data_IF_538459300038
#
_entry.id   IF_538459300038
#
_cell.length_a   1.000
_cell.length_b   1.000
_cell.length_c   1.000
_cell.angle_alpha   90.00
_cell.angle_beta   90.00
_cell.angle_gamma   90.00
#
_symmetry.space_group_name_H-M   'P 1'
#
loop_
_entity.id
_entity.type
_entity.pdbx_description
1 polymer ?
#
# COMPACT_ATOMS: atom_id res chain seq x y z
N UNK A 1 70.08 -20.94 59.54
CA UNK A 1 69.09 -21.13 59.00
C UNK A 1 67.99 -20.71 59.41
N UNK A 2 67.44 -19.65 58.85
CA UNK A 2 65.85 -20.01 58.57
C UNK A 2 65.65 -19.21 56.61
N UNK A 3 65.56 -19.43 55.91
CA UNK A 3 65.10 -19.36 54.56
C UNK A 3 63.69 -18.76 55.00
N UNK A 4 63.91 -17.05 54.77
CA UNK A 4 62.40 -16.75 54.11
C UNK A 4 62.10 -16.95 52.96
N UNK A 5 61.20 -17.79 53.14
CA UNK A 5 59.99 -17.77 51.48
C UNK A 5 59.49 -16.70 51.18
N UNK A 6 59.36 -15.88 50.43
CA UNK A 6 58.93 -14.98 49.60
C UNK A 6 58.01 -15.27 48.59
N UNK A 7 56.66 -15.50 48.63
CA UNK A 7 55.64 -15.88 47.34
C UNK A 7 55.33 -14.97 46.96
N UNK A 8 55.72 -13.89 46.09
CA UNK A 8 55.28 -12.96 45.35
C UNK A 8 54.23 -13.66 44.16
N UNK A 9 53.01 -13.11 44.70
CA UNK A 9 51.85 -13.29 43.90
C UNK A 9 51.62 -12.01 42.56
N UNK A 10 52.09 -12.64 41.00
CA UNK A 10 52.07 -11.62 40.28
C UNK A 10 51.03 -11.43 39.89
N UNK A 11 50.17 -10.63 39.44
CA UNK A 11 48.63 -10.42 39.21
C UNK A 11 49.29 -9.48 37.66
N UNK A 12 49.30 -10.94 37.09
CA UNK A 12 49.36 -10.31 35.40
C UNK A 12 47.87 -9.84 35.24
N UNK A 13 47.47 -8.54 35.45
CA UNK A 13 46.86 -8.09 34.34
C UNK A 13 46.23 -8.13 33.67
N UNK A 14 45.72 -8.68 33.14
CA UNK A 14 45.38 -8.56 31.67
C UNK A 14 45.01 -7.78 30.86
N UNK A 15 46.33 -7.05 29.56
CA UNK A 15 45.93 -6.02 29.33
C UNK A 15 45.14 -6.14 28.00
N UNK A 16 43.45 -5.95 27.83
CA UNK A 16 43.10 -6.17 26.66
C UNK A 16 43.91 -4.91 25.30
N UNK A 17 44.67 -5.59 24.45
CA UNK A 17 45.11 -4.60 23.66
C UNK A 17 43.76 -4.64 22.62
N UNK A 18 43.35 -3.35 22.72
CA UNK A 18 42.61 -3.42 21.57
C UNK A 18 43.05 -3.58 20.14
N UNK A 19 43.16 -4.72 19.11
CA UNK A 19 43.65 -4.89 18.35
C UNK A 19 43.29 -3.81 17.26
N UNK A 20 44.32 -3.46 16.38
CA UNK A 20 44.07 -2.28 15.14
C UNK A 20 43.26 -3.38 14.49
N UNK A 21 42.70 -4.88 14.48
CA UNK A 21 42.13 -5.42 13.71
C UNK A 21 40.67 -5.95 13.87
N UNK A 22 40.11 -6.59 13.16
CA UNK A 22 38.40 -6.88 13.35
C UNK A 22 38.50 -7.66 14.67
N UNK A 23 37.23 -7.16 15.38
CA UNK A 23 37.00 -8.17 16.34
C UNK A 23 35.64 -8.82 16.31
N UNK A 24 36.41 -10.10 16.92
CA UNK A 24 35.47 -11.46 16.57
C UNK A 24 34.94 -11.58 18.34
N UNK A 25 33.96 -12.01 17.84
CA UNK A 25 33.27 -13.08 19.59
C UNK A 25 32.65 -14.42 19.00
N UNK A 26 33.36 -15.73 19.71
CA UNK A 26 33.41 -16.71 19.16
C UNK A 26 33.88 -17.06 17.52
N UNK A 27 35.04 -16.43 17.14
CA UNK A 27 35.92 -16.66 15.87
C UNK A 27 36.78 -15.96 15.52
N UNK A 28 37.78 -17.15 15.52
CA UNK A 28 39.28 -16.72 15.35
C UNK A 28 39.35 -16.08 13.93
N UNK A 29 38.32 -15.60 13.23
CA UNK A 29 38.67 -15.34 11.83
C UNK A 29 37.69 -14.22 11.19
N UNK A 30 37.44 -13.16 12.25
CA UNK A 30 36.56 -12.17 11.54
C UNK A 30 36.27 -11.86 10.35
N UNK A 31 35.06 -11.90 9.86
CA UNK A 31 34.91 -11.42 8.37
C UNK A 31 34.26 -10.22 8.32
N UNK A 32 34.31 -9.53 9.71
CA UNK A 32 34.03 -7.90 10.16
C UNK A 32 34.19 -6.89 10.93
N UNK A 33 34.45 -5.81 11.15
CA UNK A 33 35.06 -5.05 12.12
C UNK A 33 33.85 -5.62 12.98
N UNK A 34 33.27 -5.89 13.64
CA UNK A 34 32.48 -6.70 14.63
C UNK A 34 31.94 -7.86 14.33
N UNK A 35 32.41 -9.22 14.56
CA UNK A 35 32.17 -10.39 14.18
C UNK A 35 31.52 -11.08 15.04
N UNK A 36 30.00 -11.61 15.12
CA UNK A 36 29.64 -12.22 16.20
C UNK A 36 28.70 -13.58 15.78
N UNK A 37 29.74 -14.51 15.93
CA UNK A 37 29.14 -15.86 15.73
C UNK A 37 28.46 -16.76 16.66
N UNK A 38 26.75 -16.91 16.74
CA UNK A 38 26.27 -17.60 17.82
C UNK A 38 26.74 -18.53 18.09
N UNK A 39 26.92 -19.51 19.22
CA UNK A 39 27.24 -20.74 19.71
C UNK A 39 26.59 -22.00 18.87
N UNK A 40 25.40 -21.73 18.42
CA UNK A 40 23.95 -22.70 17.41
C UNK A 40 22.97 -21.78 16.65
N UNK A 41 22.45 -22.45 16.35
CA UNK A 41 21.30 -22.03 15.34
C UNK A 41 20.05 -22.01 15.85
N UNK A 42 19.55 -22.07 16.91
CA UNK A 42 18.53 -22.86 17.12
C UNK A 42 17.46 -21.61 17.31
N UNK A 43 16.21 -21.66 17.73
CA UNK A 43 15.67 -20.59 18.65
C UNK A 43 16.14 -20.32 19.69
N UNK A 44 16.22 -20.92 21.21
CA UNK A 44 16.32 -21.66 21.97
C UNK A 44 17.64 -20.20 22.93
N UNK A 45 18.60 -19.96 22.03
CA UNK A 45 19.35 -19.03 22.66
C UNK A 45 19.77 -17.97 21.86
N UNK A 46 20.25 -16.71 22.62
CA UNK A 46 20.14 -15.70 21.78
C UNK A 46 21.56 -14.94 21.17
N UNK A 47 21.78 -14.74 19.98
CA UNK A 47 23.23 -14.14 19.15
C UNK A 47 23.15 -13.33 19.70
N UNK A 48 22.16 -11.76 19.81
CA UNK A 48 22.32 -11.01 20.28
C UNK A 48 21.64 -10.34 21.32
N UNK A 49 21.52 -9.62 22.66
CA UNK A 49 20.56 -9.21 23.26
C UNK A 49 20.84 -7.64 23.95
N UNK A 50 20.22 -6.82 24.06
CA UNK A 50 20.13 -5.68 23.87
C UNK A 50 19.03 -5.06 24.90
N UNK A 51 19.44 -4.82 26.32
CA UNK A 51 18.75 -4.62 27.21
C UNK A 51 18.27 -3.33 28.30
N UNK A 52 17.43 -2.73 28.72
CA UNK A 52 17.47 -1.71 29.22
C UNK A 52 18.05 -1.82 30.85
N UNK A 53 18.32 -0.56 31.70
CA UNK A 53 18.90 -0.63 33.15
C UNK A 53 18.03 -1.88 33.96
N UNK A 54 16.50 -2.12 33.72
CA UNK A 54 15.60 -3.07 34.08
C UNK A 54 16.07 -4.68 33.64
N UNK A 55 16.96 -4.53 33.15
CA UNK A 55 16.86 -5.77 32.44
C UNK A 55 15.72 -6.34 31.19
N UNK A 56 15.00 -5.36 31.19
CA UNK A 56 13.73 -5.92 30.31
C UNK A 56 14.83 -5.72 28.85
N UNK A 57 14.38 -6.64 27.99
CA UNK A 57 14.73 -6.94 26.49
C UNK A 57 14.47 -5.50 25.42
N UNK A 58 15.03 -4.81 25.03
CA UNK A 58 14.63 -4.10 24.05
C UNK A 58 14.93 -4.26 22.43
N UNK A 59 16.00 -4.90 22.38
CA UNK A 59 16.30 -5.86 21.04
C UNK A 59 16.80 -7.18 21.80
N UNK A 60 16.56 -8.07 20.65
CA UNK A 60 17.02 -9.39 20.69
C UNK A 60 16.89 -10.17 19.10
N UNK A 61 18.38 -10.71 18.87
CA UNK A 61 18.51 -11.38 17.74
C UNK A 61 18.90 -12.51 18.72
N UNK A 62 17.41 -13.60 18.09
CA UNK A 62 18.20 -15.34 17.95
C UNK A 62 19.15 -16.16 17.03
N UNK A 63 19.66 -17.29 17.61
CA UNK A 63 20.45 -17.69 17.17
C UNK A 63 20.28 -18.15 15.65
N UNK A 64 18.91 -18.46 15.75
CA UNK A 64 17.78 -18.74 14.17
C UNK A 64 17.55 -17.74 13.28
N UNK A 65 18.52 -16.53 13.58
CA UNK A 65 18.18 -15.57 13.15
C UNK A 65 16.55 -14.37 13.38
N UNK A 66 15.72 -15.20 14.08
CA UNK A 66 14.52 -14.75 14.41
C UNK A 66 15.05 -12.85 15.38
N UNK A 67 14.46 -11.73 14.59
CA UNK A 67 14.73 -10.51 15.23
C UNK A 67 13.62 -9.93 15.91
N UNK A 68 13.75 -9.22 16.92
CA UNK A 68 12.97 -8.94 18.08
C UNK A 68 12.99 -7.20 18.67
N UNK A 69 11.98 -6.66 18.55
CA UNK A 69 12.12 -5.14 19.03
C UNK A 69 10.69 -5.48 19.96
N UNK A 70 11.55 -4.67 21.48
CA UNK A 70 10.47 -5.41 22.68
C UNK A 70 9.59 -6.79 22.25
N UNK A 71 10.38 -7.58 21.72
CA UNK A 71 9.84 -9.14 21.79
C UNK A 71 11.10 -10.28 22.42
N UNK A 72 10.85 -10.99 23.53
CA UNK A 72 12.23 -11.28 24.00
C UNK A 72 12.41 -13.19 23.10
N UNK A 73 11.10 -13.40 22.40
CA UNK A 73 10.98 -14.84 21.38
C UNK A 73 10.42 -14.77 20.64
N UNK A 74 11.32 -13.45 19.49
CA UNK A 74 10.45 -13.92 18.01
C UNK A 74 10.21 -14.78 17.14
N UNK A 75 8.95 -15.26 16.88
CA UNK A 75 8.54 -16.35 16.17
C UNK A 75 9.00 -16.38 14.45
N UNK A 76 8.58 -14.67 14.19
CA UNK A 76 8.66 -14.37 12.93
C UNK A 76 10.27 -13.74 12.42
N UNK A 77 10.84 -13.79 11.34
CA UNK A 77 12.37 -13.15 11.05
C UNK A 77 12.27 -11.99 11.06
N UNK A 78 11.40 -11.10 11.85
CA UNK A 78 11.31 -9.65 12.46
C UNK A 78 9.78 -9.33 12.73
N UNK A 79 9.85 -9.25 14.13
CA UNK A 79 8.94 -8.99 15.66
C UNK A 79 8.93 -7.31 15.82
N UNK A 80 8.49 -7.10 15.56
CA UNK A 80 8.16 -5.35 16.37
C UNK A 80 6.88 -5.32 17.24
N UNK A 81 7.37 -5.19 18.60
CA UNK A 81 6.17 -4.75 18.95
C UNK A 81 6.64 -3.07 19.90
N UNK A 82 5.10 -2.45 20.00
CA UNK A 82 5.14 -1.35 20.70
C UNK A 82 5.50 -1.08 21.57
N UNK A 83 5.33 -2.04 22.61
CA UNK A 83 6.48 -2.11 23.98
C UNK A 83 4.85 -1.23 25.30
N UNK A 84 3.88 -0.73 24.76
CA UNK A 84 2.86 0.08 25.34
C UNK A 84 2.11 0.43 24.20
N UNK A 85 0.67 0.18 24.45
CA UNK A 85 -0.24 0.40 23.59
C UNK A 85 -0.33 2.30 23.07
N UNK A 86 0.29 3.30 23.57
CA UNK A 86 0.70 4.31 23.49
C UNK A 86 1.55 4.86 21.77
N UNK A 87 2.33 3.60 21.55
CA UNK A 87 3.31 4.14 20.84
C UNK A 87 2.94 3.04 19.15
N UNK A 88 2.67 3.59 17.71
CA UNK A 88 3.36 3.31 16.67
C UNK A 88 4.30 2.24 16.89
N UNK A 89 3.57 0.84 16.04
CA UNK A 89 4.75 -0.83 15.95
C UNK A 89 5.45 -0.30 15.29
N UNK A 90 5.36 0.25 13.36
CA UNK A 90 6.11 0.81 13.12
C UNK A 90 5.67 2.44 12.35
N UNK A 91 6.25 2.70 12.44
CA UNK A 91 6.07 4.33 11.78
C UNK A 91 7.00 4.71 10.76
N UNK A 92 6.35 4.46 9.69
CA UNK A 92 7.66 5.09 7.85
C UNK A 92 7.37 6.85 8.25
N UNK A 93 7.84 7.57 8.09
CA UNK A 93 8.25 8.63 7.66
C UNK A 93 8.19 9.38 6.21
N UNK A 94 7.75 9.94 5.65
CA UNK A 94 7.99 10.21 3.99
C UNK A 94 7.08 9.29 3.40
N UNK A 95 6.63 8.28 3.45
CA UNK A 95 6.00 7.87 2.73
C UNK A 95 5.28 8.63 1.70
N UNK A 96 5.42 8.27 0.62
CA UNK A 96 4.75 8.99 -0.67
C UNK A 96 3.68 9.19 -0.35
N UNK A 97 2.95 10.21 -0.78
CA UNK A 97 1.46 10.21 -0.81
C UNK A 97 0.77 11.25 -2.02
N UNK A 98 1.44 10.80 -2.70
CA UNK A 98 1.44 11.40 -4.47
C UNK A 98 1.76 10.59 -5.48
N UNK A 99 0.75 10.41 -6.10
CA UNK A 99 0.67 9.39 -7.13
C UNK A 99 1.63 9.67 -8.17
N UNK A 100 2.36 10.85 -8.24
CA UNK A 100 3.64 11.10 -9.08
C UNK A 100 4.72 10.98 -8.55
N UNK A 101 5.17 10.55 -7.70
CA UNK A 101 6.72 10.13 -6.72
C UNK A 101 6.31 8.87 -7.39
N UNK A 102 6.28 7.82 -8.40
CA UNK A 102 6.49 6.46 -8.93
C UNK A 102 7.96 6.73 -9.15
N UNK A 103 8.39 5.62 -8.15
CA UNK A 103 9.66 4.68 -8.62
C UNK A 103 9.12 4.08 -9.92
N UNK A 104 10.40 3.94 -10.92
CA UNK A 104 10.05 3.34 -11.79
C UNK A 104 10.24 1.93 -11.98
N UNK A 105 10.64 1.30 -10.78
CA UNK A 105 10.56 -0.34 -10.40
C UNK A 105 8.82 -0.23 -9.83
N UNK A 106 8.18 0.13 -9.20
CA UNK A 106 6.98 -0.10 -8.53
C UNK A 106 5.70 -0.24 -9.29
N UNK A 107 5.42 -1.46 -9.77
CA UNK A 107 3.86 -1.09 -10.08
C UNK A 107 2.50 -0.48 -9.00
N UNK A 108 1.69 0.39 -9.13
CA UNK A 108 0.67 0.95 -8.76
C UNK A 108 -0.36 0.41 -8.99
N UNK A 109 -0.50 0.00 -10.12
CA UNK A 109 -1.56 -0.79 -10.34
C UNK A 109 -1.39 -2.14 -10.52
N UNK A 110 -2.13 -2.83 -9.31
CA UNK A 110 -2.02 -3.78 -8.66
C UNK A 110 -3.21 -4.17 -7.86
N UNK A 111 -4.02 -5.54 -7.84
CA UNK A 111 -5.06 -6.02 -7.60
C UNK A 111 -5.05 -6.27 -5.92
N UNK A 112 -3.48 -6.70 -5.24
CA UNK A 112 -4.04 -6.99 -3.92
C UNK A 112 -2.53 -5.91 -3.28
N UNK A 113 -2.93 -5.06 -2.25
CA UNK A 113 -2.22 -4.49 -1.51
C UNK A 113 -1.64 -5.60 0.06
N UNK A 114 -0.85 -5.02 1.13
CA UNK A 114 -1.00 -5.30 1.99
C UNK A 114 -2.03 -5.23 3.15
N UNK A 115 -2.16 -6.40 3.80
CA UNK A 115 -3.40 -6.32 5.10
C UNK A 115 -2.31 -7.03 5.78
N UNK A 116 -2.94 -6.33 7.45
CA UNK A 116 -2.52 -7.20 8.72
C UNK A 116 -3.70 -8.01 9.32
N UNK A 117 -3.59 -9.23 9.43
CA UNK A 117 -4.41 -9.61 10.18
C UNK A 117 -4.99 -9.23 11.44
N UNK A 118 -5.78 -9.65 12.41
CA UNK A 118 -6.03 -9.52 13.65
C UNK A 118 -4.86 -9.99 14.63
N UNK A 119 -3.94 -10.51 14.19
CA UNK A 119 -2.40 -11.05 15.00
C UNK A 119 -1.83 -10.12 14.67
N UNK A 120 -2.15 -9.38 13.90
CA UNK A 120 -0.35 -8.51 13.44
C UNK A 120 0.21 -9.19 12.48
N UNK A 121 -0.14 -9.91 11.82
CA UNK A 121 0.33 -10.65 10.47
C UNK A 121 0.35 -10.20 9.16
N UNK A 122 1.29 -9.61 8.62
CA UNK A 122 1.21 -8.63 7.46
C UNK A 122 0.91 -9.89 5.91
N UNK A 123 -0.26 -9.55 5.59
CA UNK A 123 -0.40 -10.85 4.68
C UNK A 123 -0.84 -10.00 3.26
N UNK A 124 -0.73 -10.91 1.94
CA UNK A 124 -1.20 -10.35 0.45
C UNK A 124 -2.44 -10.43 0.97
N UNK A 125 -2.89 -9.64 0.31
CA UNK A 125 -4.59 -9.31 0.30
C UNK A 125 -5.22 -9.94 -1.20
N UNK A 126 -6.14 -10.95 -0.65
CA UNK A 126 -6.73 -11.76 -2.13
C UNK A 126 -6.79 -10.68 -3.44
N UNK A 127 -6.18 -12.06 -4.29
CA UNK A 127 -5.71 -11.06 -5.61
C UNK A 127 -6.50 -12.09 -7.18
N UNK A 128 -7.37 -11.11 -7.52
CA UNK A 128 -7.90 -11.69 -8.65
C UNK A 128 -7.59 -12.28 -9.41
N UNK A 129 -6.18 -12.15 -9.86
CA UNK A 129 -5.78 -12.43 -10.94
C UNK A 129 -5.13 -13.94 -10.76
N UNK A 130 -4.83 -14.59 -9.20
CA UNK A 130 -4.94 -15.76 -8.80
C UNK A 130 -6.27 -16.55 -8.85
N UNK A 131 -7.29 -15.88 -8.97
CA UNK A 131 -8.51 -16.92 -9.17
C UNK A 131 -8.55 -16.92 -11.22
N UNK A 132 -8.03 -15.83 -12.22
CA UNK A 132 -8.55 -15.89 -12.97
C UNK A 132 -7.17 -14.57 -13.63
N UNK A 133 -6.87 -15.57 -14.82
CA UNK A 133 -5.88 -14.70 -15.63
C UNK A 133 -6.06 -13.15 -15.90
N UNK A 134 -7.25 -13.73 -16.53
CA UNK A 134 -7.83 -12.46 -17.57
C UNK A 134 -8.34 -11.35 -16.93
N UNK A 135 -7.98 -11.43 -15.74
CA UNK A 135 -8.54 -10.03 -14.69
C UNK A 135 -7.64 -9.05 -14.81
N UNK A 136 -7.90 -7.41 -15.09
CA UNK A 136 -7.23 -6.21 -15.41
C UNK A 136 -7.94 -5.56 -14.09
N UNK A 137 -6.69 -4.62 -13.94
CA UNK A 137 -7.28 -3.02 -13.21
C UNK A 137 -6.52 -1.91 -14.74
N UNK A 138 -7.51 -0.80 -14.50
CA UNK A 138 -7.49 0.11 -15.34
C UNK A 138 -7.82 1.06 -14.81
N UNK A 139 -6.82 1.32 -13.56
CA UNK A 139 -6.37 2.47 -12.84
C UNK A 139 -5.71 3.19 -13.72
N UNK A 140 -6.00 4.58 -13.82
CA UNK A 140 -5.36 5.94 -14.19
C UNK A 140 -5.86 7.25 -14.12
N UNK A 141 -5.45 8.12 -14.82
CA UNK A 141 -6.06 9.30 -15.40
C UNK A 141 -6.11 9.41 -16.56
N UNK A 142 -7.47 9.73 -17.06
CA UNK A 142 -8.48 9.43 -18.62
C UNK A 142 -8.44 11.12 -18.77
N UNK A 143 -8.80 11.36 -20.19
CA UNK A 143 -8.85 12.48 -20.91
C UNK A 143 -9.78 11.86 -21.84
N UNK A 144 -11.04 12.97 -22.32
CA UNK A 144 -11.40 12.86 -22.69
C UNK A 144 -11.20 13.88 -24.30
N UNK A 145 -11.52 13.00 -25.34
CA UNK A 145 -11.13 14.41 -26.50
C UNK A 145 -12.27 14.30 -27.23
N UNK A 146 -13.33 15.09 -27.21
CA UNK A 146 -14.76 15.22 -27.79
C UNK A 146 -16.37 13.97 -27.28
N UNK A 147 -17.39 13.88 -27.91
CA UNK A 147 -18.18 13.27 -28.13
C UNK A 147 -18.03 11.55 -28.02
N UNK A 148 -17.37 11.41 -28.53
CA UNK A 148 -16.97 9.51 -29.32
C UNK A 148 -16.75 8.56 -28.14
N UNK A 149 -17.65 7.44 -27.96
CA UNK A 149 -17.06 6.88 -27.26
C UNK A 149 -15.23 6.29 -26.93
N UNK A 150 -14.44 6.07 -25.90
CA UNK A 150 -13.22 5.46 -25.80
C UNK A 150 -12.72 4.85 -24.70
N UNK A 151 -12.65 3.71 -25.27
CA UNK A 151 -12.71 2.39 -24.43
C UNK A 151 -11.61 2.72 -23.02
N UNK A 152 -12.24 2.30 -21.86
CA UNK A 152 -11.58 1.92 -20.57
C UNK A 152 -10.59 0.78 -20.44
N UNK A 153 -11.64 -0.54 -21.03
CA UNK A 153 -11.54 -1.85 -21.07
C UNK A 153 -12.16 -2.85 -21.59
N UNK A 154 -11.82 -3.65 -22.43
CA UNK A 154 -12.45 -4.64 -22.48
C UNK A 154 -13.22 -5.43 -21.91
N UNK A 155 -14.62 -5.92 -22.16
CA UNK A 155 -15.41 -6.61 -20.82
C UNK A 155 -16.43 -7.90 -21.74
N UNK A 156 -16.09 -8.79 -21.10
CA UNK A 156 -16.34 -10.31 -21.53
C UNK A 156 -17.72 -10.57 -21.23
N UNK A 157 -18.42 -11.83 -21.73
CA UNK A 157 -19.47 -12.61 -21.05
C UNK A 157 -19.39 -12.97 -19.68
N UNK A 158 -19.64 -12.43 -18.94
CA UNK A 158 -19.44 -12.50 -17.11
C UNK A 158 -18.48 -12.21 -16.17
N UNK A 159 -18.14 -10.91 -16.88
CA UNK A 159 -17.26 -9.87 -16.60
C UNK A 159 -18.19 -9.40 -15.49
N UNK A 160 -17.40 -9.04 -14.45
CA UNK A 160 -18.16 -8.09 -12.64
C UNK A 160 -17.05 -6.73 -13.04
N UNK A 161 -17.03 -5.42 -13.43
CA UNK A 161 -16.70 -4.46 -13.19
C UNK A 161 -16.61 -3.71 -11.99
N UNK A 162 -15.53 -3.54 -11.44
CA UNK A 162 -16.02 -2.29 -9.88
C UNK A 162 -14.48 -1.21 -10.23
N UNK A 163 -15.08 0.01 -9.83
CA UNK A 163 -14.33 1.47 -9.79
C UNK A 163 -14.60 2.45 -9.13
N UNK A 164 -14.22 3.51 -8.79
CA UNK A 164 -14.30 4.74 -8.30
C UNK A 164 -14.11 5.43 -9.67
N UNK A 165 -14.90 6.66 -9.53
CA UNK A 165 -14.32 8.01 -10.13
C UNK A 165 -14.38 8.87 -9.52
N UNK A 166 -13.33 9.80 -9.92
CA UNK A 166 -13.22 11.02 -9.50
C UNK A 166 -12.43 11.95 -10.32
N UNK A 167 -13.12 13.12 -10.42
CA UNK A 167 -12.81 14.35 -11.42
C UNK A 167 -11.71 15.10 -11.17
N UNK A 168 -11.30 15.28 -9.73
CA UNK A 168 -10.18 15.88 -9.17
C UNK A 168 -10.17 17.62 -9.21
N UNK A 169 -11.45 17.81 -10.45
CA UNK A 169 -11.53 19.21 -10.86
C UNK A 169 -12.75 19.50 -11.39
N UNK A 170 -13.37 20.96 -11.28
CA UNK A 170 -14.57 21.42 -11.26
C UNK A 170 -14.90 21.05 -12.72
N UNK A 171 -16.01 19.81 -12.99
CA UNK A 171 -16.69 19.56 -14.28
C UNK A 171 -17.83 20.37 -14.15
N UNK A 172 -18.00 21.01 -15.80
CA UNK A 172 -19.01 21.70 -16.16
C UNK A 172 -19.02 23.43 -16.71
N UNK A 173 -19.79 23.98 -16.97
CA UNK A 173 -19.85 25.43 -17.42
C UNK A 173 -19.20 26.13 -16.10
N UNK A 174 -18.12 26.82 -17.03
CA UNK A 174 -17.40 28.09 -15.94
C UNK A 174 -18.33 28.77 -14.79
N UNK A 175 -17.66 28.02 -13.35
CA UNK A 175 -18.68 28.56 -12.58
C UNK A 175 -19.27 28.12 -11.71
N UNK A 176 -19.75 27.23 -12.31
CA UNK A 176 -21.34 26.33 -11.83
C UNK A 176 -20.49 25.05 -12.24
N UNK A 177 -19.86 23.90 -12.27
CA UNK A 177 -19.23 22.46 -12.75
C UNK A 177 -19.19 22.39 -10.91
N UNK A 178 -19.09 20.72 -10.77
CA UNK A 178 -19.38 20.02 -9.32
C UNK A 178 -17.73 19.38 -9.44
N UNK A 179 -16.85 18.81 -8.56
CA UNK A 179 -15.96 18.17 -8.45
C UNK A 179 -17.16 16.66 -8.04
N UNK A 180 -16.84 15.44 -9.32
CA UNK A 180 -17.50 14.13 -8.91
C UNK A 180 -16.88 12.89 -8.81
N UNK A 181 -17.57 12.23 -7.33
CA UNK A 181 -17.19 11.38 -7.03
C UNK A 181 -18.66 10.28 -7.03
N UNK A 182 -17.80 9.10 -7.37
CA UNK A 182 -18.88 7.43 -7.36
C UNK A 182 -17.90 6.30 -7.31
N UNK A 183 -18.37 5.38 -6.15
CA UNK A 183 -17.97 3.77 -6.62
C UNK A 183 -18.86 3.14 -7.17
N UNK A 184 -18.73 2.95 -8.31
CA UNK A 184 -19.92 1.94 -8.92
C UNK A 184 -19.06 0.56 -9.73
N UNK A 185 -20.21 -0.23 -9.47
CA UNK A 185 -19.97 -2.01 -10.14
C UNK A 185 -21.16 -2.11 -11.01
N UNK A 186 -20.89 -3.05 -12.67
CA UNK A 186 -21.43 -3.21 -13.16
C UNK A 186 -21.14 -4.77 -13.54
N UNK A 187 -22.36 -5.56 -13.59
CA UNK A 187 -22.48 -6.90 -14.36
C UNK A 187 -23.16 -6.88 -15.40
N UNK A 188 -23.01 -8.01 -16.60
CA UNK A 188 -24.54 -8.06 -17.44
C UNK A 188 -25.62 -8.38 -16.73
N UNK A 189 -26.16 -8.90 -15.65
CA UNK A 189 -27.11 -8.90 -14.83
C UNK A 189 -28.00 -7.70 -14.32
N UNK A 190 -27.24 -7.12 -13.85
CA UNK A 190 -27.66 -5.92 -13.18
C UNK A 190 -27.40 -4.35 -13.54
N UNK A 191 -26.68 -4.36 -14.52
CA UNK A 191 -25.89 -3.38 -15.09
C UNK A 191 -25.05 -2.63 -14.08
N UNK A 192 -24.88 -1.26 -14.32
CA UNK A 192 -24.49 -0.08 -13.54
C UNK A 192 -25.20 -0.47 -11.75
N UNK A 193 -24.29 -0.55 -10.94
CA UNK A 193 -25.15 -0.61 -9.34
C UNK A 193 -23.71 0.90 -8.96
N UNK A 194 -24.34 1.81 -8.44
CA UNK A 194 -23.75 3.18 -7.53
C UNK A 194 -23.93 2.44 -6.22
N UNK A 195 -22.64 2.27 -5.14
CA UNK A 195 -22.65 1.76 -3.64
C UNK A 195 -22.51 3.14 -2.89
N UNK A 196 -21.78 4.22 -3.38
CA UNK A 196 -21.36 5.32 -2.55
C UNK A 196 -21.52 6.38 -3.93
N UNK A 197 -21.61 7.40 -3.58
CA UNK A 197 -22.03 8.79 -4.86
C UNK A 197 -21.75 10.27 -3.72
N UNK A 198 -20.32 11.05 -4.57
CA UNK A 198 -20.67 12.18 -4.01
C UNK A 198 -19.64 13.49 -4.66
N UNK A 199 -19.98 14.82 -4.07
CA UNK A 199 -19.44 15.77 -4.87
C UNK A 199 -19.03 16.75 -3.48
N UNK A 200 -18.00 17.62 -4.02
CA UNK A 200 -17.25 18.56 -3.65
C UNK A 200 -17.95 19.93 -3.41
N UNK A 201 -18.20 20.86 -2.49
CA UNK A 201 -18.73 22.78 -2.63
C UNK A 201 -17.80 23.57 -2.43
N UNK A 202 -17.03 23.88 -3.83
CA UNK A 202 -16.10 24.76 -3.75
C UNK A 202 -17.09 26.40 -3.53
N UNK A 203 -18.42 26.68 -3.89
CA UNK A 203 -19.17 27.64 -3.64
C UNK A 203 -20.54 26.99 -3.26
N UNK A 204 -21.35 27.94 -2.94
CA UNK A 204 -23.00 27.52 -2.42
C UNK A 204 -23.87 27.23 -3.66
N UNK A 205 -23.48 26.89 -4.55
CA UNK A 205 -24.14 26.42 -5.64
C UNK A 205 -24.84 24.95 -5.34
N UNK A 206 -26.54 25.30 -5.74
CA UNK A 206 -27.26 23.80 -5.89
C UNK A 206 -27.26 22.96 -6.71
N UNK A 207 -26.25 22.65 -7.39
CA UNK A 207 -25.88 21.92 -8.41
C UNK A 207 -25.75 20.48 -7.65
N UNK A 208 -26.98 19.31 -7.57
CA UNK A 208 -27.26 18.30 -7.21
C UNK A 208 -26.25 16.76 -8.09
N UNK A 209 -25.38 16.82 -7.98
CA UNK A 209 -24.81 15.35 -8.67
C UNK A 209 -25.79 14.45 -8.89
N UNK A 210 -26.41 14.85 -10.23
CA UNK A 210 -27.58 13.44 -10.30
C UNK A 210 -26.73 12.98 -11.42
N UNK A 211 -27.13 11.30 -10.89
CA UNK A 211 -26.00 10.14 -11.46
C UNK A 211 -27.84 9.33 -12.20
N UNK A 212 -27.93 9.23 -13.31
CA UNK A 212 -28.94 8.29 -13.77
C UNK A 212 -28.40 6.86 -14.29
N UNK A 213 -29.03 5.84 -14.87
CA UNK A 213 -28.57 4.71 -15.47
C UNK A 213 -28.36 3.51 -14.80
N UNK A 214 -28.79 3.63 -13.16
CA UNK A 214 -28.48 2.65 -12.25
C UNK A 214 -29.21 1.98 -12.72
N UNK A 215 -29.35 -0.05 -12.95
CA UNK A 215 -29.90 -1.27 -13.06
C UNK A 215 -29.49 -1.65 -15.15
N UNK A 216 -28.86 -0.21 -15.48
CA UNK A 216 -28.47 -0.33 -17.31
C UNK A 216 -27.15 -0.60 -17.68
N UNK A 217 -27.20 -0.65 -18.86
CA UNK A 217 -25.43 -0.35 -19.33
C UNK A 217 -25.21 1.20 -19.33
N UNK A 218 -25.89 2.03 -19.34
CA UNK A 218 -25.19 3.32 -19.19
C UNK A 218 -25.41 4.03 -17.74
N UNK A 219 -24.19 4.41 -17.42
CA UNK A 219 -24.46 5.12 -16.73
C UNK A 219 -24.53 6.81 -16.77
N UNK A 220 -25.06 7.86 -16.76
CA UNK A 220 -24.84 8.79 -16.90
C UNK A 220 -25.06 10.06 -15.56
N UNK A 221 -23.45 10.71 -15.37
CA UNK A 221 -23.25 11.68 -13.99
C UNK A 221 -23.51 12.79 -14.61
N UNK A 222 -25.07 13.11 -14.70
CA UNK A 222 -25.45 14.44 -15.34
C UNK A 222 -25.31 15.80 -14.27
N UNK A 223 -24.87 16.65 -15.50
CA UNK A 223 -24.02 17.94 -14.63
C UNK A 223 -24.71 18.68 -15.57
N UNK A 224 -26.27 19.67 -14.94
CA UNK A 224 -27.48 20.17 -15.12
C UNK A 224 -26.92 21.18 -15.75
N UNK A 225 -26.15 21.39 -15.71
CA UNK A 225 -25.16 23.00 -16.44
C UNK A 225 -23.92 22.45 -16.57
N UNK A 226 -23.42 22.00 -18.15
CA UNK A 226 -22.54 21.30 -18.40
C UNK A 226 -22.69 20.31 -19.25
N UNK A 227 -21.23 19.34 -19.20
CA UNK A 227 -20.66 18.32 -19.84
C UNK A 227 -20.96 16.92 -19.05
N UNK A 228 -22.06 16.04 -19.40
CA UNK A 228 -21.86 14.70 -18.59
C UNK A 228 -21.23 13.76 -19.12
N UNK A 229 -20.67 13.44 -18.02
CA UNK A 229 -19.73 11.96 -18.08
C UNK A 229 -20.22 11.31 -18.30
N UNK A 230 -20.34 9.80 -19.25
CA UNK A 230 -21.08 9.12 -19.68
C UNK A 230 -20.02 7.63 -19.66
N UNK A 231 -20.78 6.86 -18.49
CA UNK A 231 -20.09 5.61 -18.75
C UNK A 231 -21.01 4.34 -19.36
N UNK A 232 -20.37 3.13 -20.46
CA UNK A 232 -21.40 2.70 -21.33
C UNK A 232 -20.84 1.28 -21.45
N UNK A 233 -21.16 0.06 -21.66
CA UNK A 233 -20.95 -1.12 -22.03
C UNK A 233 -21.51 -1.34 -22.88
N UNK A 234 -20.85 -0.84 -24.09
CA UNK A 234 -21.12 -1.73 -25.92
C UNK A 234 -20.07 -1.84 -26.32
N UNK A 235 -20.18 -2.60 -27.56
CA UNK A 235 -19.28 -3.56 -28.12
C UNK A 235 -18.31 -4.66 -27.85
N UNK A 236 -18.51 -4.79 -26.01
CA UNK A 236 -17.63 -5.66 -25.45
C UNK A 236 -16.78 -4.82 -24.73
N UNK A 237 -16.77 -3.64 -24.56
CA UNK A 237 -16.22 -2.74 -24.24
C UNK A 237 -17.02 -1.96 -22.79
N UNK A 238 -16.14 -1.51 -21.81
CA UNK A 238 -16.66 -0.47 -20.74
C UNK A 238 -15.66 0.95 -21.63
N UNK A 239 -16.69 1.82 -22.05
CA UNK A 239 -16.20 2.99 -22.88
C UNK A 239 -16.90 3.74 -21.75
N UNK A 240 -15.91 5.18 -22.22
CA UNK A 240 -16.33 6.41 -21.38
C UNK A 240 -16.53 7.87 -22.95
N UNK A 241 -17.66 8.13 -22.14
CA UNK A 241 -17.71 9.85 -23.29
C UNK A 241 -17.99 11.33 -22.19
N UNK A 242 -17.66 12.17 -22.63
CA UNK A 242 -17.99 13.16 -22.21
C UNK A 242 -18.99 14.20 -23.17
N UNK A 243 -20.13 14.60 -22.92
CA UNK A 243 -20.87 15.36 -24.36
C UNK A 243 -21.68 16.25 -23.14
N UNK A 244 -21.92 17.25 -23.59
CA UNK A 244 -22.54 18.86 -23.61
C UNK A 244 -24.00 18.26 -23.59
N UNK A 245 -24.98 18.11 -22.88
CA UNK A 245 -25.98 17.87 -23.02
C UNK A 245 -27.11 19.02 -23.77
N UNK A 246 -26.97 19.88 -23.98
CA UNK A 246 -27.65 20.65 -25.20
C UNK A 246 -26.83 21.09 -26.22
N UNK A 247 -25.39 20.77 -26.51
CA UNK A 247 -25.09 21.04 -28.06
C UNK A 247 -24.45 19.40 -28.28
N UNK A 248 -24.55 18.89 -27.50
CA UNK A 248 -24.03 17.60 -28.09
C UNK A 248 -22.81 17.57 -28.78
N UNK A 249 -22.12 17.87 -28.39
CA UNK A 249 -20.69 18.36 -28.42
C UNK A 249 -19.84 17.98 -27.31
N UNK A 250 -18.49 17.44 -27.37
CA UNK A 250 -17.78 17.10 -26.46
C UNK A 250 -16.53 17.64 -25.74
N UNK A 251 -15.89 17.90 -24.98
CA UNK A 251 -14.53 18.35 -24.43
C UNK A 251 -13.99 17.53 -23.74
N UNK A 252 -12.97 18.06 -23.22
CA UNK A 252 -11.49 17.42 -23.01
C UNK A 252 -11.28 17.48 -21.80
N UNK A 253 -12.23 16.78 -20.84
CA UNK A 253 -11.89 17.14 -19.22
C UNK A 253 -11.36 15.88 -19.44
N UNK A 254 -10.70 15.74 -17.99
CA UNK A 254 -10.21 14.97 -17.74
C UNK A 254 -10.86 14.14 -16.46
N UNK A 255 -10.45 12.94 -15.98
CA UNK A 255 -10.81 11.95 -14.63
C UNK A 255 -10.16 11.06 -14.28
N UNK A 256 -10.41 10.57 -13.12
CA UNK A 256 -9.67 9.54 -12.46
C UNK A 256 -10.44 8.13 -12.28
N UNK A 257 -9.81 7.08 -12.61
CA UNK A 257 -10.46 5.58 -12.47
C UNK A 257 -9.32 5.57 -11.30
N UNK A 258 -10.13 4.80 -9.55
CA UNK A 258 -9.36 4.45 -9.22
C UNK A 258 -9.93 2.88 -8.37
N UNK A 259 -9.15 2.06 -7.88
CA UNK A 259 -9.94 0.91 -7.25
C UNK A 259 -10.51 -0.07 -8.05
N UNK A 260 -10.03 0.27 -9.54
CA UNK A 260 -10.45 -0.85 -10.08
C UNK A 260 -10.92 -2.04 -10.90
N UNK A 261 -11.60 -3.21 -10.93
CA UNK A 261 -10.76 -4.01 -11.43
C UNK A 261 -12.18 -4.77 -12.36
N UNK A 262 -11.54 -5.73 -12.99
CA UNK A 262 -12.72 -6.44 -13.94
C UNK A 262 -12.21 -8.17 -13.88
N UNK A 263 -13.09 -8.46 -13.26
CA UNK A 263 -12.72 -10.06 -12.94
C UNK A 263 -12.53 -11.10 -13.80
N UNK A 264 -12.85 -11.34 -15.18
CA UNK A 264 -12.71 -12.07 -16.16
C UNK A 264 -13.19 -11.55 -17.49
#
# INVERSE_FOLDING_TARGET
MKDIFIIGCFLSGSFINAQMGNFGINTYTPASKVDIVSKDNSASTKALRVSNSGLKEEVTLLNNGNFGINSVSPIAELVVNAGSNTKSVLKINTLSTTNGKQNTGINYNIFSPLISDESGQVIKQFDLKTASSNAITFDGSYTNSGATNKILCSVNSGSILGFTVYTGFVQGQNGVGVVKYATVTWSRGSGFIISSKGHDFGNNNSNSLNITGSGTNILTFDVQTGDDLIFEVTGGNLVYREVDSSTGTGRNESFNIIKSFRTR
#
